data_IF_857020553077
#
_entry.id   IF_857020553077
#
_cell.length_a   1.000
_cell.length_b   1.000
_cell.length_c   1.000
_cell.angle_alpha   90.00
_cell.angle_beta   90.00
_cell.angle_gamma   90.00
#
_symmetry.space_group_name_H-M   'P 1'
#
loop_
_entity.id
_entity.type
_entity.pdbx_description
1 polymer ?
#
# COMPACT_ATOMS: atom_id res chain seq x y z
N UNK A 1 11.45 7.43 -3.55
CA UNK A 1 10.50 7.06 -3.09
C UNK A 1 9.15 6.02 -3.82
N UNK A 2 9.00 4.89 -3.06
CA UNK A 2 8.09 4.19 -3.91
C UNK A 2 6.61 4.28 -3.24
N UNK A 3 5.62 4.67 -4.21
CA UNK A 3 4.19 4.62 -3.45
C UNK A 3 3.55 3.17 -4.38
N UNK A 4 3.07 2.35 -3.19
CA UNK A 4 2.36 1.23 -3.25
C UNK A 4 1.37 0.86 -2.85
N UNK A 5 0.31 0.60 -3.70
CA UNK A 5 -1.12 0.62 -3.47
C UNK A 5 -1.41 -0.58 -4.13
N UNK A 6 -1.78 -1.21 -2.83
CA UNK A 6 -2.64 -2.65 -3.06
C UNK A 6 -4.28 -2.41 -2.27
N UNK A 7 -4.66 -2.83 -4.00
CA UNK A 7 -6.03 -3.24 -3.96
C UNK A 7 -6.68 -4.50 -4.08
N UNK A 8 -7.80 -4.69 -2.72
CA UNK A 8 -7.96 -6.04 -2.19
C UNK A 8 -9.32 -6.14 -2.21
N UNK A 9 -10.27 -7.23 -1.82
CA UNK A 9 -11.67 -7.53 -1.04
C UNK A 9 -11.54 -8.27 0.12
N UNK A 10 -11.91 -7.44 0.88
CA UNK A 10 -12.61 -8.14 2.32
C UNK A 10 -13.36 -9.93 1.98
N UNK A 11 -12.75 -10.73 2.55
CA UNK A 11 -13.23 -12.01 2.54
C UNK A 11 -14.37 -11.83 3.84
N UNK A 12 -14.36 -13.41 4.52
CA UNK A 12 -15.50 -13.40 5.85
C UNK A 12 -14.40 -12.63 6.30
N UNK A 13 -14.64 -11.32 7.04
CA UNK A 13 -14.11 -10.54 7.85
C UNK A 13 -14.80 -9.83 8.92
N UNK A 14 -14.31 -10.66 9.81
CA UNK A 14 -15.28 -10.41 11.06
C UNK A 14 -15.26 -8.77 11.38
N UNK A 15 -16.71 -9.19 12.35
CA UNK A 15 -16.59 -7.50 13.00
C UNK A 15 -15.80 -7.18 13.42
N UNK A 16 -14.54 -7.96 13.91
CA UNK A 16 -13.39 -6.92 14.40
C UNK A 16 -12.44 -6.37 13.71
N UNK A 17 -12.11 -7.20 12.75
CA UNK A 17 -11.28 -6.67 11.81
C UNK A 17 -11.94 -5.85 10.92
N UNK A 18 -13.47 -5.44 11.00
CA UNK A 18 -13.73 -3.89 10.46
C UNK A 18 -13.97 -3.09 11.32
N UNK A 19 -13.45 -3.40 12.82
CA UNK A 19 -13.55 -2.19 13.65
C UNK A 19 -12.18 -1.62 13.71
N UNK A 20 -11.08 -2.46 13.64
CA UNK A 20 -9.68 -2.22 13.54
C UNK A 20 -9.30 -1.38 12.37
N UNK A 21 -10.20 -1.73 11.12
CA UNK A 21 -9.63 -1.00 9.89
C UNK A 21 -10.86 0.27 9.93
N UNK A 22 -11.72 0.88 10.20
CA UNK A 22 -12.55 1.95 10.65
C UNK A 22 -11.74 2.81 11.29
N UNK A 23 -10.88 2.16 12.58
CA UNK A 23 -10.21 2.95 13.86
C UNK A 23 -8.58 3.26 12.84
N UNK A 24 -8.53 2.47 12.12
CA UNK A 24 -7.33 2.96 10.83
C UNK A 24 -7.74 3.68 9.53
N UNK A 25 -9.05 4.04 9.52
CA UNK A 25 -10.10 5.16 8.51
C UNK A 25 -9.50 6.72 8.73
N UNK A 26 -8.40 6.98 8.76
CA UNK A 26 -8.31 8.51 9.29
C UNK A 26 -9.06 9.14 7.86
N UNK A 27 -10.00 9.81 8.62
CA UNK A 27 -11.39 10.36 8.34
C UNK A 27 -10.97 11.60 7.04
N UNK A 28 -9.74 12.18 7.49
CA UNK A 28 -9.03 13.02 6.63
C UNK A 28 -7.78 12.68 5.73
N UNK A 29 -7.94 11.80 4.86
CA UNK A 29 -7.56 11.23 3.29
C UNK A 29 -6.25 10.02 3.65
N UNK A 30 -6.45 9.24 2.29
CA UNK A 30 -5.75 8.55 2.19
C UNK A 30 -4.12 8.91 1.65
N UNK A 31 -3.68 9.07 3.01
CA UNK A 31 -2.23 9.88 2.88
C UNK A 31 -1.14 8.79 2.26
N UNK A 32 -0.23 8.55 1.60
CA UNK A 32 1.28 7.79 1.91
C UNK A 32 1.75 7.76 2.92
N UNK A 33 1.29 7.00 3.91
CA UNK A 33 2.76 6.53 5.39
C UNK A 33 3.30 5.55 4.86
N UNK A 34 4.42 5.99 5.75
CA UNK A 34 5.68 3.94 6.21
C UNK A 34 4.91 3.44 6.25
N UNK A 35 4.42 3.14 7.73
CA UNK A 35 3.49 2.47 8.35
C UNK A 35 2.14 1.87 7.29
N UNK A 36 1.75 2.31 6.28
CA UNK A 36 0.63 1.89 5.50
C UNK A 36 -0.77 2.28 5.71
N UNK A 37 -1.27 3.19 4.82
CA UNK A 37 -2.82 3.79 5.29
C UNK A 37 -3.22 2.75 4.94
N UNK A 38 -4.43 1.95 5.53
CA UNK A 38 -5.07 1.27 4.88
C UNK A 38 -6.88 2.07 4.88
N UNK A 39 -7.04 2.02 3.91
CA UNK A 39 -8.69 2.80 3.33
C UNK A 39 -9.77 1.03 2.61
N UNK A 40 -11.33 1.69 3.51
CA UNK A 40 -12.26 1.02 3.32
C UNK A 40 -12.86 1.98 2.31
N UNK A 41 -13.99 1.05 1.55
CA UNK A 41 -15.16 1.58 1.25
C UNK A 41 -16.49 1.45 2.34
N UNK A 42 -17.43 2.22 2.64
CA UNK A 42 -18.23 2.24 3.00
C UNK A 42 -19.01 0.98 3.54
N UNK A 43 -19.60 -0.04 1.94
CA UNK A 43 -19.68 -1.21 2.02
C UNK A 43 -18.68 -2.05 2.75
N UNK A 44 -17.03 -2.11 2.73
CA UNK A 44 -16.39 -3.41 3.30
C UNK A 44 -16.14 -4.74 2.24
N UNK A 45 -16.60 -4.08 1.12
CA UNK A 45 -16.74 -4.83 -0.16
C UNK A 45 -15.58 -4.89 -0.98
N UNK A 46 -14.44 -3.43 -0.68
CA UNK A 46 -13.20 -3.73 -1.21
C UNK A 46 -12.43 -2.42 -0.07
N UNK A 47 -11.17 -2.80 0.04
CA UNK A 47 -10.03 -2.27 0.40
C UNK A 47 -8.99 -1.80 -0.60
N UNK A 48 -8.23 -0.39 -0.07
CA UNK A 48 -7.37 -0.21 -0.67
C UNK A 48 -5.87 0.47 0.74
N UNK A 49 -4.77 -0.34 0.51
CA UNK A 49 -3.95 -0.37 1.44
C UNK A 49 -2.59 0.59 0.61
N UNK A 50 -2.02 1.70 1.07
CA UNK A 50 -1.18 2.34 0.70
C UNK A 50 -0.07 2.71 1.28
N UNK A 51 0.75 1.87 0.96
CA UNK A 51 2.32 2.54 1.91
C UNK A 51 3.32 3.37 0.92
N UNK A 52 4.22 4.04 1.76
CA UNK A 52 4.93 4.23 1.19
C UNK A 52 6.40 4.01 1.61
N UNK A 53 6.94 3.31 0.72
CA UNK A 53 8.25 2.28 1.13
C UNK A 53 9.84 3.23 0.62
N UNK A 54 10.07 3.61 2.09
CA UNK A 54 11.63 4.66 1.19
C UNK A 54 12.63 3.85 -0.16
N UNK A 55 12.50 4.59 -0.59
CA UNK A 55 13.46 4.02 -2.16
C UNK A 55 15.04 4.36 -1.99
N UNK A 56 15.69 3.11 -1.85
CA UNK A 56 16.71 3.31 -1.39
C UNK A 56 17.36 3.06 -3.16
N UNK A 57 18.94 3.43 -3.36
CA UNK A 57 19.56 3.52 -4.92
C UNK A 57 19.80 2.25 -4.81
N UNK A 58 19.40 1.03 -4.39
CA UNK A 58 19.51 -0.33 -5.37
C UNK A 58 18.20 -1.10 -4.93
N UNK A 59 17.10 -0.41 -4.20
CA UNK A 59 15.48 -1.01 -4.65
C UNK A 59 15.41 -1.03 -5.42
N UNK A 60 14.42 -2.10 -5.93
CA UNK A 60 13.74 -2.03 -7.13
C UNK A 60 12.41 -1.93 -6.80
N UNK A 61 11.38 -1.87 -7.73
CA UNK A 61 9.90 -2.60 -7.61
C UNK A 61 9.84 -3.68 -6.89
N UNK A 62 10.43 -4.71 -6.93
CA UNK A 62 10.35 -5.62 -5.84
C UNK A 62 10.04 -5.47 -4.50
N UNK A 63 11.84 -5.12 -4.76
CA UNK A 63 11.96 -4.93 -3.18
C UNK A 63 10.73 -3.94 -2.05
N UNK A 64 10.32 -2.67 -3.02
CA UNK A 64 8.77 -2.19 -2.69
C UNK A 64 7.77 -2.94 -2.44
N UNK A 65 7.19 -3.64 -3.31
CA UNK A 65 6.29 -4.69 -3.23
C UNK A 65 6.38 -5.85 -2.48
N UNK A 66 7.75 -6.23 -1.68
CA UNK A 66 7.94 -6.99 -0.68
C UNK A 66 7.98 -6.23 0.82
N UNK A 67 7.68 -5.36 0.75
CA UNK A 67 7.77 -4.51 2.21
C UNK A 67 6.42 -4.25 2.23
N UNK A 68 5.81 -3.75 0.99
CA UNK A 68 4.47 -3.33 1.12
C UNK A 68 3.31 -4.63 1.67
N UNK A 69 3.59 -5.65 1.06
CA UNK A 69 3.13 -7.48 1.17
C UNK A 69 3.56 -7.61 3.02
N UNK A 70 4.94 -7.72 3.31
CA UNK A 70 5.30 -6.85 4.88
C UNK A 70 4.70 -6.49 5.45
N UNK A 71 4.17 -5.73 5.37
CA UNK A 71 3.68 -4.58 6.08
C UNK A 71 2.21 -4.80 6.41
N UNK A 72 1.38 -5.50 4.97
CA UNK A 72 0.25 -5.98 4.94
C UNK A 72 -0.05 -7.13 5.87
N UNK A 73 0.71 -7.86 5.41
CA UNK A 73 1.01 -9.03 6.99
C UNK A 73 1.02 -9.08 8.21
N UNK A 74 2.21 -7.89 8.14
CA UNK A 74 2.04 -7.38 9.67
C UNK A 74 0.49 -6.86 10.35
N UNK A 75 -0.62 -6.29 9.72
CA UNK A 75 -1.88 -6.31 9.91
C UNK A 75 -2.54 -7.15 9.92
N UNK A 76 -2.34 -8.41 9.70
CA UNK A 76 -2.88 -9.54 9.83
C UNK A 76 -4.24 -9.80 9.62
N UNK A 77 -5.00 -9.17 8.70
CA UNK A 77 -5.98 -9.46 7.98
C UNK A 77 -6.15 -10.45 7.09
N UNK A 78 -6.98 -11.69 7.13
CA UNK A 78 -7.81 -12.29 5.92
C UNK A 78 -8.12 -11.65 4.82
N UNK A 79 -7.54 -10.95 3.66
CA UNK A 79 -7.89 -10.30 3.00
C UNK A 79 -7.25 -11.14 1.76
N UNK A 80 -7.77 -10.47 0.45
CA UNK A 80 -7.87 -11.06 -0.76
C UNK A 80 -6.98 -10.35 -1.55
N UNK A 81 -5.90 -10.12 -1.83
CA UNK A 81 -5.47 -9.12 -2.78
C UNK A 81 -5.55 -9.61 -4.31
N UNK A 82 -6.17 -8.58 -5.18
CA UNK A 82 -6.72 -8.31 -6.36
C UNK A 82 -5.61 -7.74 -6.91
N UNK A 83 -5.10 -6.23 -6.96
CA UNK A 83 -4.40 -5.78 -7.54
C UNK A 83 -3.25 -5.04 -6.50
N UNK A 84 -1.81 -5.28 -6.69
CA UNK A 84 -0.88 -4.81 -6.74
C UNK A 84 -0.61 -3.74 -6.85
N UNK A 85 -0.48 -2.19 -7.22
CA UNK A 85 0.25 -1.42 -8.11
C UNK A 85 1.44 -0.50 -7.20
N UNK A 86 2.42 -0.72 -8.04
CA UNK A 86 3.93 0.34 -7.21
C UNK A 86 4.45 1.20 -8.25
N UNK A 87 4.26 2.29 -8.21
CA UNK A 87 4.91 3.43 -8.24
C UNK A 87 5.84 3.71 -8.07
N UNK A 88 6.87 3.75 -8.89
CA UNK A 88 8.28 4.32 -8.63
C UNK A 88 8.15 6.20 -8.61
N UNK A 89 8.02 6.66 -7.44
CA UNK A 89 8.04 8.26 -7.67
C UNK A 89 9.10 9.28 -8.36
N UNK A 90 10.49 7.66 -8.42
CA UNK A 90 11.86 8.57 -8.90
C UNK A 90 11.79 8.33 -10.34
N UNK A 91 10.82 7.32 -11.15
CA UNK A 91 10.52 7.30 -12.62
C UNK A 91 9.66 8.33 -12.88
N UNK A 92 8.52 8.24 -12.32
CA UNK A 92 7.73 9.49 -12.61
C UNK A 92 8.19 10.88 -12.56
N UNK A 93 9.16 11.07 -13.99
CA UNK A 93 9.18 11.70 -14.42
C UNK A 93 9.89 13.30 -13.78
N UNK A 94 10.84 13.37 -13.51
CA UNK A 94 12.02 14.43 -13.49
C UNK A 94 12.92 13.68 -14.94
N UNK A 95 12.81 13.91 -15.56
CA UNK A 95 13.74 13.25 -17.23
C UNK A 95 14.94 13.54 -16.54
N UNK A 96 15.87 13.14 -15.75
CA UNK A 96 17.16 13.23 -15.72
C UNK A 96 17.97 11.77 -16.93
N UNK A 97 17.76 12.55 -17.96
CA UNK A 97 18.88 12.08 -18.93
C UNK A 97 20.57 12.24 -18.03
N UNK A 98 20.63 10.69 -17.72
CA UNK A 98 22.44 10.49 -17.73
C UNK A 98 21.99 9.57 -16.23
N UNK A 99 23.07 8.34 -16.76
CA UNK A 99 24.21 8.43 -16.92
C UNK A 99 24.72 6.23 -17.17
N UNK A 100 24.81 6.34 -18.10
CA UNK A 100 25.90 5.17 -18.71
C UNK A 100 26.08 3.90 -17.76
N UNK A 101 26.48 2.57 -17.96
CA UNK A 101 27.55 1.75 -18.63
C UNK A 101 27.58 1.77 -19.77
#
# INVERSE_FOLDING_TARGET
MFRVTIRGTFGELGAADRAAVLTGDDAFGAAFTEAGTFTSDRGFSAFTFRCQVPASPEDGEKEATERAVAALEAHGHPCRILRVAVTDMRDIKIRRKGRRR
#
